data_IF_490085641963
#
_entry.id   IF_490085641963
#
_cell.length_a   1.000
_cell.length_b   1.000
_cell.length_c   1.000
_cell.angle_alpha   90.00
_cell.angle_beta   90.00
_cell.angle_gamma   90.00
#
_symmetry.space_group_name_H-M   'P 1'
#
loop_
_entity.id
_entity.type
_entity.pdbx_description
1 polymer ?
#
# COMPACT_ATOMS: atom_id res chain seq x y z
N UNK A 1 29.18 -23.01 -10.54
CA UNK A 1 28.78 -22.22 -9.25
C UNK A 1 29.16 -21.51 -9.31
N UNK A 2 30.72 -21.31 -9.13
CA UNK A 2 31.81 -19.92 -9.27
C UNK A 2 31.67 -19.24 -10.65
N UNK A 3 31.64 -19.88 -11.67
CA UNK A 3 31.50 -18.80 -12.59
C UNK A 3 30.24 -18.10 -13.05
N UNK A 4 29.34 -18.74 -12.09
CA UNK A 4 28.03 -17.91 -12.36
C UNK A 4 28.07 -16.84 -11.31
N UNK A 5 28.49 -17.24 -10.78
CA UNK A 5 28.64 -16.49 -9.13
C UNK A 5 29.52 -14.98 -9.47
N UNK A 6 31.16 -15.22 -10.23
CA UNK A 6 31.51 -14.25 -10.76
C UNK A 6 30.83 -13.34 -11.54
N UNK A 7 30.15 -13.25 -12.56
CA UNK A 7 29.31 -12.94 -13.48
C UNK A 7 28.71 -11.69 -12.71
N UNK A 8 28.16 -12.03 -11.13
CA UNK A 8 28.08 -11.07 -10.55
C UNK A 8 28.53 -10.21 -9.51
N UNK A 9 30.11 -10.29 -9.48
CA UNK A 9 30.84 -9.66 -8.82
C UNK A 9 32.08 -9.05 -9.29
N UNK A 10 32.46 -7.66 -8.41
CA UNK A 10 31.99 -7.31 -7.30
C UNK A 10 31.03 -6.73 -7.44
N UNK A 11 30.45 -5.96 -8.47
CA UNK A 11 29.37 -4.99 -8.60
C UNK A 11 28.40 -6.38 -9.41
N UNK A 12 26.94 -6.29 -8.92
CA UNK A 12 26.31 -5.30 -8.42
C UNK A 12 26.03 -5.78 -6.82
N UNK A 13 26.93 -6.54 -6.29
CA UNK A 13 26.06 -6.63 -4.78
C UNK A 13 26.65 -6.02 -3.58
N UNK A 14 27.27 -4.94 -4.03
CA UNK A 14 27.99 -3.26 -3.11
C UNK A 14 26.58 -2.42 -2.99
N UNK A 15 25.38 -2.77 -2.16
CA UNK A 15 24.43 -2.03 -2.17
C UNK A 15 24.45 -0.77 -1.79
N UNK A 16 25.22 -0.13 -0.63
CA UNK A 16 25.78 0.96 -0.77
C UNK A 16 26.27 1.89 -1.81
N UNK A 17 27.07 1.13 -2.56
CA UNK A 17 27.87 1.43 -3.75
C UNK A 17 26.21 2.04 -4.96
N UNK A 18 25.46 1.02 -4.57
CA UNK A 18 24.39 0.90 -5.78
C UNK A 18 23.61 2.21 -5.63
N UNK A 19 22.84 2.16 -4.41
CA UNK A 19 22.23 3.32 -3.77
C UNK A 19 22.90 4.64 -4.14
N UNK A 20 24.00 4.79 -4.28
CA UNK A 20 24.97 6.06 -4.66
C UNK A 20 24.98 6.18 -5.73
N UNK A 21 25.72 5.30 -6.80
CA UNK A 21 25.85 5.08 -8.33
C UNK A 21 25.52 3.80 -8.96
N UNK A 22 24.65 4.04 -9.69
CA UNK A 22 24.35 2.91 -10.56
C UNK A 22 24.02 2.54 -12.37
N UNK A 23 24.75 2.44 -12.69
CA UNK A 23 24.33 2.09 -14.20
C UNK A 23 22.84 0.97 -14.63
N UNK A 24 22.39 1.20 -16.03
CA UNK A 24 21.63 0.21 -16.08
C UNK A 24 21.55 -0.90 -16.41
N UNK A 25 22.58 -1.47 -16.39
CA UNK A 25 23.44 -2.46 -16.90
C UNK A 25 23.45 -3.52 -15.57
N UNK A 26 23.57 -2.75 -14.11
CA UNK A 26 23.86 -2.83 -12.65
C UNK A 26 22.25 -3.42 -12.45
N UNK A 27 21.71 -2.61 -12.63
CA UNK A 27 20.44 -3.29 -12.17
C UNK A 27 19.56 -4.24 -13.23
N UNK A 28 20.00 -4.05 -14.13
CA UNK A 28 19.50 -5.43 -15.12
C UNK A 28 20.59 -6.62 -14.45
N UNK A 29 21.57 -6.78 -14.18
CA UNK A 29 22.50 -7.96 -13.01
C UNK A 29 21.69 -8.15 -11.75
N UNK A 30 21.54 -7.43 -10.96
CA UNK A 30 20.43 -7.74 -10.10
C UNK A 30 19.33 -7.70 -10.25
N UNK A 31 18.37 -7.17 -11.33
CA UNK A 31 17.08 -8.09 -11.98
C UNK A 31 17.03 -9.21 -12.18
N UNK A 32 18.67 -10.06 -12.70
CA UNK A 32 18.54 -11.29 -13.39
C UNK A 32 19.31 -11.94 -12.06
N UNK A 33 19.98 -11.98 -11.14
CA UNK A 33 20.43 -11.88 -10.05
C UNK A 33 18.93 -12.75 -9.08
N UNK A 34 18.24 -11.57 -8.70
CA UNK A 34 16.52 -11.77 -8.80
C UNK A 34 15.85 -13.26 -9.55
N UNK A 35 15.57 -12.78 -10.38
CA UNK A 35 14.88 -13.86 -10.93
C UNK A 35 15.73 -15.28 -10.90
N UNK A 36 17.29 -15.07 -10.92
CA UNK A 36 18.06 -16.00 -10.78
C UNK A 36 17.77 -17.08 -8.98
N UNK A 37 17.75 -16.30 -7.90
CA UNK A 37 17.36 -16.98 -6.88
C UNK A 37 15.78 -17.20 -6.72
N UNK A 38 14.75 -16.87 -7.66
CA UNK A 38 13.93 -17.15 -7.59
C UNK A 38 13.48 -18.90 -7.80
N UNK A 39 14.18 -18.94 -9.45
CA UNK A 39 14.18 -19.74 -10.05
C UNK A 39 15.05 -20.84 -10.12
N UNK A 40 15.73 -20.62 -9.04
CA UNK A 40 16.70 -21.88 -8.47
C UNK A 40 15.26 -23.36 -7.57
N UNK A 41 15.76 -24.58 -8.57
CA UNK A 41 14.70 -25.72 -8.14
C UNK A 41 14.74 -25.43 -6.81
N UNK A 42 14.01 -26.39 -5.88
CA UNK A 42 13.42 -26.21 -4.54
C UNK A 42 13.67 -28.25 -4.32
N UNK A 43 14.96 -28.39 -4.86
CA UNK A 43 15.63 -29.67 -4.68
C UNK A 43 17.02 -29.45 -3.88
N UNK A 44 17.11 -30.97 -3.46
CA UNK A 44 19.12 -30.74 -2.79
C UNK A 44 19.52 -30.05 -3.66
N UNK A 45 19.68 -30.38 -4.92
CA UNK A 45 21.02 -29.94 -6.14
C UNK A 45 20.62 -28.61 -5.39
N UNK A 46 19.62 -28.07 -6.26
CA UNK A 46 19.05 -26.30 -5.80
C UNK A 46 19.54 -25.92 -4.41
N UNK A 47 19.14 -26.30 -3.66
CA UNK A 47 19.62 -26.49 -2.27
C UNK A 47 21.36 -26.20 -2.09
N UNK A 48 22.21 -26.89 -2.65
CA UNK A 48 23.65 -26.67 -2.83
C UNK A 48 24.24 -25.55 -3.35
N UNK A 49 23.19 -24.90 -4.35
CA UNK A 49 23.34 -23.48 -4.65
C UNK A 49 23.47 -22.45 -4.07
N UNK A 50 22.38 -22.59 -3.32
CA UNK A 50 21.97 -21.44 -2.38
C UNK A 50 22.59 -21.46 -0.84
N UNK A 51 23.38 -23.02 -0.87
CA UNK A 51 24.42 -22.99 0.32
C UNK A 51 25.57 -22.48 -0.09
N UNK A 52 26.21 -22.49 -1.18
CA UNK A 52 27.40 -22.17 -2.36
C UNK A 52 27.07 -20.49 -2.11
N UNK A 53 25.59 -19.81 -2.40
CA UNK A 53 24.95 -18.06 -2.40
C UNK A 53 25.77 -18.03 -0.74
N UNK A 54 25.13 -18.30 0.10
CA UNK A 54 24.86 -18.67 1.44
C UNK A 54 26.41 -18.37 2.13
N UNK A 55 27.28 -19.29 1.61
CA UNK A 55 28.69 -19.51 1.72
C UNK A 55 29.68 -17.88 1.36
N UNK A 56 28.99 -17.48 0.16
CA UNK A 56 29.60 -16.22 -0.73
C UNK A 56 29.30 -15.14 0.30
N UNK A 57 28.61 -15.30 1.29
CA UNK A 57 28.52 -13.99 2.68
C UNK A 57 27.18 -12.84 1.73
N UNK A 58 26.65 -13.28 1.13
CA UNK A 58 25.39 -12.40 0.33
C UNK A 58 24.32 -12.13 1.05
N UNK A 59 23.48 -13.27 1.62
CA UNK A 59 22.82 -13.36 2.67
C UNK A 59 22.69 -12.10 3.49
N UNK A 60 24.25 -12.18 4.13
CA UNK A 60 24.59 -11.74 5.43
C UNK A 60 24.81 -10.05 5.18
N UNK A 61 25.50 -10.00 4.45
CA UNK A 61 25.46 -8.19 3.71
C UNK A 61 24.02 -7.82 3.14
N UNK A 62 23.62 -8.67 2.92
CA UNK A 62 21.98 -8.17 2.33
C UNK A 62 21.37 -7.71 3.80
N UNK A 63 21.91 -8.43 4.95
CA UNK A 63 20.80 -8.35 6.28
C UNK A 63 21.71 -7.38 6.85
N UNK A 64 22.80 -7.25 7.01
CA UNK A 64 23.65 -5.89 7.45
C UNK A 64 23.37 -4.82 6.80
N UNK A 65 22.83 -4.93 5.47
CA UNK A 65 22.79 -3.53 4.55
C UNK A 65 21.46 -3.40 5.13
N UNK A 66 19.77 -4.18 5.48
CA UNK A 66 18.94 -3.84 6.07
C UNK A 66 19.09 -3.11 7.51
N UNK A 67 19.90 -4.08 8.26
CA UNK A 67 19.69 -3.66 9.79
C UNK A 67 21.00 -2.17 9.94
N UNK A 68 21.93 -1.58 8.87
CA UNK A 68 22.05 -0.25 8.96
C UNK A 68 21.87 0.57 8.84
N UNK A 69 20.46 0.62 7.97
CA UNK A 69 19.82 1.29 6.89
C UNK A 69 18.16 1.59 7.50
N UNK A 70 17.91 0.23 8.23
CA UNK A 70 16.74 0.66 8.79
C UNK A 70 16.69 1.24 10.05
N UNK A 71 16.09 2.99 10.54
CA UNK A 71 16.02 3.55 11.59
C UNK A 71 15.89 2.68 12.73
N UNK A 72 16.41 3.04 13.68
CA UNK A 72 16.23 2.57 15.09
C UNK A 72 14.65 2.16 15.30
N UNK A 73 13.93 1.12 15.48
CA UNK A 73 13.09 0.43 16.50
C UNK A 73 11.98 1.72 16.97
N UNK A 74 11.70 2.90 16.70
CA UNK A 74 10.31 3.29 18.21
C UNK A 74 9.46 2.45 18.80
N UNK A 75 9.05 2.12 19.35
CA UNK A 75 7.94 0.79 19.47
C UNK A 75 6.64 1.36 19.05
N UNK A 76 6.18 3.03 18.73
CA UNK A 76 5.17 3.13 18.22
C UNK A 76 5.05 2.72 16.99
N UNK A 77 4.29 1.90 16.25
CA UNK A 77 3.40 1.68 15.57
C UNK A 77 3.27 2.33 14.07
N UNK A 78 3.20 3.75 14.95
CA UNK A 78 2.54 5.34 14.25
C UNK A 78 3.78 6.32 12.95
N UNK A 79 5.08 5.00 12.84
CA UNK A 79 6.16 6.04 12.49
C UNK A 79 6.84 5.36 11.14
N UNK A 80 5.64 5.02 10.00
CA UNK A 80 5.72 4.60 8.86
C UNK A 80 6.15 5.67 8.39
N UNK A 81 6.16 6.80 8.42
CA UNK A 81 5.54 8.42 7.81
C UNK A 81 6.73 8.93 8.27
N UNK A 82 7.64 8.94 8.98
CA UNK A 82 9.28 9.84 9.07
C UNK A 82 9.96 9.57 8.33
N UNK A 83 10.23 10.74 7.75
CA UNK A 83 11.39 10.67 6.60
C UNK A 83 12.70 9.92 6.41
N UNK A 84 12.60 9.20 7.54
CA UNK A 84 14.45 8.32 7.70
C UNK A 84 13.55 7.07 7.16
N UNK A 85 12.51 6.65 7.64
CA UNK A 85 11.52 5.57 6.74
C UNK A 85 11.68 5.70 5.25
N UNK A 86 11.16 6.97 4.96
CA UNK A 86 10.54 7.01 3.57
C UNK A 86 12.13 7.13 2.78
N UNK A 87 13.53 7.69 3.34
CA UNK A 87 14.49 7.96 2.63
C UNK A 87 15.15 6.57 2.47
N UNK A 88 15.15 5.61 3.36
CA UNK A 88 15.34 3.78 3.51
C UNK A 88 14.59 3.27 2.33
N UNK A 89 13.36 3.34 2.31
CA UNK A 89 11.97 2.50 1.57
C UNK A 89 12.53 3.07 -0.17
N UNK A 90 13.38 4.21 -0.08
CA UNK A 90 13.29 4.81 -1.55
C UNK A 90 14.82 4.86 -1.90
N UNK A 91 15.67 3.69 -1.81
CA UNK A 91 16.82 2.70 -1.70
C UNK A 91 16.45 2.35 -2.84
N UNK A 92 17.17 2.03 -3.58
CA UNK A 92 17.02 1.17 -5.32
C UNK A 92 17.40 -0.38 -4.77
N UNK A 93 18.36 -0.25 -3.96
CA UNK A 93 18.66 -2.01 -3.54
C UNK A 93 18.09 -2.28 -3.18
N UNK A 94 16.86 -1.83 -2.69
CA UNK A 94 16.17 -2.81 -1.21
C UNK A 94 14.92 -3.58 -1.84
N UNK A 95 14.24 -2.88 -3.10
CA UNK A 95 13.39 -3.88 -3.89
C UNK A 95 14.13 -5.12 -4.26
N UNK A 96 15.43 -4.99 -4.37
CA UNK A 96 16.18 -6.29 -5.46
C UNK A 96 16.77 -7.65 -3.91
N UNK A 97 17.08 -6.55 -2.58
CA UNK A 97 17.69 -7.54 -1.52
C UNK A 97 16.10 -8.17 -1.05
N UNK A 98 15.09 -7.94 -1.61
CA UNK A 98 13.87 -8.89 -0.88
C UNK A 98 13.35 -9.65 -1.61
N UNK A 99 13.35 -9.16 -3.02
CA UNK A 99 13.17 -10.28 -4.18
C UNK A 99 14.31 -11.14 -3.72
N UNK A 100 15.50 -11.25 -3.60
CA UNK A 100 16.74 -12.56 -3.96
C UNK A 100 16.34 -13.18 -2.73
N UNK A 101 16.32 -12.10 -1.62
CA UNK A 101 15.97 -13.35 -0.50
C UNK A 101 14.91 -14.29 -0.23
N UNK A 102 13.71 -13.40 -0.91
CA UNK A 102 12.85 -14.58 -0.99
C UNK A 102 12.43 -16.07 -1.59
N UNK A 103 13.58 -15.92 -3.05
CA UNK A 103 14.04 -16.73 -3.69
C UNK A 103 14.83 -17.77 -3.14
N UNK A 104 15.60 -17.20 -2.37
CA UNK A 104 16.63 -17.74 -1.29
C UNK A 104 16.25 -18.48 0.19
N UNK A 105 15.46 -17.85 0.64
CA UNK A 105 14.54 -18.38 1.67
C UNK A 105 13.53 -19.58 1.35
N UNK A 106 12.73 -19.38 -0.09
CA UNK A 106 12.08 -20.70 -0.32
C UNK A 106 12.58 -21.59 -0.17
N UNK A 107 11.84 -22.36 0.76
CA UNK A 107 12.45 -24.15 0.68
C UNK A 107 14.19 -24.17 1.13
N UNK A 108 14.37 -23.18 1.66
CA UNK A 108 16.18 -23.68 2.35
C UNK A 108 15.86 -23.12 3.80
N UNK A 109 16.14 -24.00 4.48
CA UNK A 109 16.71 -24.14 6.34
C UNK A 109 17.57 -22.78 6.41
N UNK A 110 18.89 -22.95 6.33
CA UNK A 110 20.04 -22.11 6.34
C UNK A 110 19.96 -21.00 6.03
N UNK A 111 19.10 -20.28 4.96
CA UNK A 111 18.71 -19.15 4.75
C UNK A 111 17.92 -18.37 5.04
N UNK A 112 16.56 -19.08 6.25
CA UNK A 112 15.32 -18.98 6.55
C UNK A 112 15.70 -18.83 7.88
N UNK A 113 16.65 -19.41 8.86
CA UNK A 113 17.27 -19.12 9.99
C UNK A 113 18.11 -18.02 10.52
N UNK A 114 19.05 -17.86 9.29
CA UNK A 114 19.55 -16.37 9.50
C UNK A 114 18.55 -15.19 8.84
N UNK A 115 17.28 -15.23 8.39
CA UNK A 115 17.19 -14.34 8.27
C UNK A 115 15.98 -14.26 9.54
N UNK A 116 15.33 -14.89 10.24
CA UNK A 116 14.63 -15.42 11.10
C UNK A 116 15.36 -14.54 12.73
N UNK A 117 16.19 -14.14 12.67
CA UNK A 117 16.99 -13.58 13.76
C UNK A 117 16.75 -12.01 13.84
N UNK A 118 17.34 -11.23 13.67
CA UNK A 118 17.17 -9.92 13.99
C UNK A 118 16.38 -8.97 12.91
N UNK A 119 16.00 -9.76 11.73
CA UNK A 119 15.67 -9.40 10.74
C UNK A 119 13.69 -9.15 10.71
N UNK A 120 13.49 -10.01 11.37
CA UNK A 120 11.64 -9.68 11.37
C UNK A 120 11.05 -8.80 11.39
N UNK A 121 11.50 -8.23 12.29
CA UNK A 121 10.50 -6.94 13.31
C UNK A 121 10.55 -6.03 11.78
N UNK A 122 11.81 -5.52 11.24
CA UNK A 122 12.01 -4.59 10.15
C UNK A 122 11.52 -5.09 9.07
N UNK A 123 11.60 -6.27 8.89
CA UNK A 123 10.91 -7.28 7.55
C UNK A 123 8.93 -6.72 7.80
N UNK A 124 8.62 -6.95 9.01
CA UNK A 124 7.14 -7.08 8.82
C UNK A 124 6.93 -5.19 8.94
N UNK A 125 8.20 -4.61 9.00
CA UNK A 125 7.41 -2.94 9.59
C UNK A 125 7.24 -2.53 7.69
N UNK A 126 8.41 -2.89 6.95
CA UNK A 126 8.36 -2.86 5.53
C UNK A 126 6.89 -3.39 4.83
N UNK A 127 6.45 -4.80 5.10
CA UNK A 127 5.26 -5.15 4.74
C UNK A 127 3.99 -4.29 5.25
N UNK A 128 4.63 -3.21 5.99
CA UNK A 128 3.17 -2.33 6.47
C UNK A 128 3.09 -1.44 5.87
N UNK A 129 4.18 -0.80 5.05
CA UNK A 129 4.21 0.34 4.23
C UNK A 129 3.82 0.69 2.81
N UNK A 130 3.05 1.13 2.22
CA UNK A 130 2.47 1.55 1.25
C UNK A 130 3.56 1.97 0.46
N UNK A 131 4.25 2.08 -1.17
CA UNK A 131 5.46 2.33 -1.63
C UNK A 131 5.56 2.19 -3.32
N UNK A 132 5.69 3.07 -4.37
CA UNK A 132 5.76 2.96 -5.44
C UNK A 132 6.51 1.60 -6.22
N UNK A 133 7.22 1.33 -5.48
CA UNK A 133 7.81 0.08 -5.58
C UNK A 133 7.64 -1.22 -5.15
N UNK A 134 6.37 -0.79 -4.75
CA UNK A 134 5.64 -2.15 -3.88
C UNK A 134 6.32 -2.75 -2.97
N UNK A 135 7.54 -2.08 -2.32
CA UNK A 135 8.20 -2.77 -0.81
C UNK A 135 7.39 -3.46 0.01
N UNK A 136 6.57 -2.66 0.24
CA UNK A 136 5.28 -3.88 1.59
C UNK A 136 4.91 -5.23 1.50
N UNK A 137 5.01 -5.58 -0.72
CA UNK A 137 4.43 -6.54 -0.86
C UNK A 137 5.69 -7.67 -1.17
N UNK A 138 6.58 -6.38 -1.43
CA UNK A 138 8.21 -8.04 -1.66
C UNK A 138 8.34 -8.60 0.02
N UNK A 139 8.20 -7.26 0.89
CA UNK A 139 8.32 -8.24 2.14
C UNK A 139 7.41 -9.20 2.66
N UNK A 140 5.87 -8.71 1.90
CA UNK A 140 4.92 -9.55 2.29
C UNK A 140 5.77 -11.29 2.21
N UNK A 141 5.78 -11.10 0.66
CA UNK A 141 6.32 -12.46 -0.32
C UNK A 141 7.76 -13.02 1.16
N UNK A 142 8.39 -11.90 1.14
CA UNK A 142 10.01 -12.96 2.07
C UNK A 142 8.90 -13.28 3.06
N UNK A 143 8.90 -12.49 4.04
CA UNK A 143 7.79 -13.59 4.95
C UNK A 143 6.70 -14.56 4.90
N UNK A 144 6.00 -14.44 4.13
CA UNK A 144 5.57 -16.19 3.29
C UNK A 144 6.58 -16.72 2.67
N UNK A 145 7.65 -16.50 2.49
CA UNK A 145 8.82 -17.79 1.87
C UNK A 145 9.21 -18.35 3.44
N UNK A 146 9.69 -17.00 4.24
CA UNK A 146 10.26 -17.45 5.66
C UNK A 146 8.89 -18.70 6.20
N UNK A 147 7.88 -18.51 6.11
CA UNK A 147 6.52 -19.54 6.55
C UNK A 147 6.92 -21.46 6.74
N UNK A 148 7.61 -21.49 5.77
CA UNK A 148 7.85 -23.03 5.55
C UNK A 148 8.57 -23.28 5.97
N UNK A 149 8.92 -22.84 7.03
CA UNK A 149 9.77 -23.44 8.67
C UNK A 149 9.06 -22.86 9.96
N UNK A 150 8.96 -23.66 10.72
CA UNK A 150 7.83 -23.59 11.25
C UNK A 150 8.68 -22.76 12.73
N UNK A 151 9.75 -22.58 13.38
CA UNK A 151 9.92 -21.49 13.85
C UNK A 151 10.10 -20.25 13.32
N UNK A 152 10.33 -20.18 11.99
CA UNK A 152 10.15 -18.52 11.51
C UNK A 152 8.70 -17.99 11.38
N UNK A 153 7.64 -19.35 11.16
CA UNK A 153 6.19 -19.18 11.24
C UNK A 153 5.93 -18.34 12.42
N UNK A 154 6.24 -19.21 13.62
CA UNK A 154 6.20 -18.91 15.02
C UNK A 154 6.05 -17.06 15.13
N UNK A 155 7.54 -17.02 15.23
CA UNK A 155 7.82 -15.66 15.07
C UNK A 155 7.41 -14.50 14.41
N UNK A 156 6.73 -15.02 12.80
CA UNK A 156 6.27 -13.90 11.96
C UNK A 156 4.61 -13.82 13.21
N UNK A 157 4.02 -14.61 12.91
CA UNK A 157 2.22 -14.98 13.56
C UNK A 157 2.69 -13.80 14.82
N UNK A 158 3.92 -14.46 16.20
CA UNK A 158 3.88 -13.34 16.97
C UNK A 158 4.00 -11.84 16.96
N UNK A 159 4.55 -11.41 15.59
CA UNK A 159 4.90 -9.95 15.65
C UNK A 159 3.78 -9.46 14.56
N UNK A 160 3.07 -10.17 14.00
CA UNK A 160 1.68 -10.12 13.13
C UNK A 160 0.32 -9.67 14.11
N UNK A 161 0.78 -10.37 15.32
CA UNK A 161 0.22 -10.32 16.68
C UNK A 161 -0.36 -9.15 16.94
N UNK A 162 1.31 -9.23 17.62
CA UNK A 162 1.19 -7.74 18.24
C UNK A 162 0.97 -6.81 17.56
N UNK A 163 1.39 -6.42 16.57
CA UNK A 163 0.57 -5.22 15.93
C UNK A 163 -0.81 -5.21 15.84
N UNK A 164 -1.25 -6.49 15.41
CA UNK A 164 -2.84 -6.33 15.23
C UNK A 164 -3.46 -6.15 16.43
N UNK A 165 -3.23 -6.85 18.12
CA UNK A 165 -3.36 -6.01 19.23
C UNK A 165 -3.29 -4.63 19.25
N UNK A 166 -2.12 -3.92 19.35
CA UNK A 166 -1.88 -3.09 19.52
C UNK A 166 -2.73 -1.96 18.83
N UNK A 167 -2.79 -1.96 17.38
CA UNK A 167 -3.60 -1.09 16.26
C UNK A 167 -4.95 -1.49 16.78
N UNK A 168 -5.58 -2.11 17.14
CA UNK A 168 -6.89 -2.48 18.13
C UNK A 168 -7.22 -1.36 19.03
N UNK A 169 -6.35 -1.95 19.99
CA UNK A 169 -5.88 -0.65 21.23
C UNK A 169 -5.76 0.53 20.83
N UNK A 170 -4.70 1.19 19.95
CA UNK A 170 -5.25 2.06 19.47
C UNK A 170 -6.35 3.02 18.64
N UNK A 171 -7.34 1.96 18.09
CA UNK A 171 -8.46 2.31 17.50
C UNK A 171 -9.66 2.57 18.19
N UNK A 172 -9.13 1.79 19.38
CA UNK A 172 -10.28 1.56 20.61
C UNK A 172 -10.10 2.90 21.16
N UNK A 173 -8.89 3.43 21.78
CA UNK A 173 -8.55 4.95 21.98
C UNK A 173 -8.89 6.21 21.57
N UNK A 174 -8.82 6.06 20.01
CA UNK A 174 -9.26 6.88 19.19
C UNK A 174 -10.71 7.24 18.95
N UNK A 175 -11.37 6.00 19.12
CA UNK A 175 -12.89 5.60 18.94
C UNK A 175 -13.36 6.50 19.99
N UNK A 176 -12.94 6.44 21.09
CA UNK A 176 -13.16 6.67 22.24
C UNK A 176 -12.86 8.11 22.64
N UNK A 177 -11.82 8.70 22.11
CA UNK A 177 -11.34 9.72 22.49
C UNK A 177 -12.28 10.84 21.26
N UNK A 178 -12.87 10.29 19.93
CA UNK A 178 -14.27 10.66 19.22
C UNK A 178 -15.26 11.01 20.18
N UNK A 179 -15.69 9.81 19.75
CA UNK A 179 -17.45 10.08 21.07
C UNK A 179 -16.95 10.84 22.41
N UNK A 180 -15.96 11.00 23.04
CA UNK A 180 -16.53 11.74 23.91
C UNK A 180 -15.83 13.19 23.23
N UNK A 181 -15.35 13.62 22.25
CA UNK A 181 -15.72 14.97 21.90
C UNK A 181 -16.90 15.32 20.95
N UNK A 182 -17.71 14.06 20.63
CA UNK A 182 -18.96 14.21 20.48
C UNK A 182 -20.27 13.98 22.00
N UNK A 183 -19.76 14.08 22.41
CA UNK A 183 -20.85 13.89 24.17
C UNK A 183 -21.02 12.50 24.06
N UNK A 184 -20.47 11.63 23.36
CA UNK A 184 -21.61 10.21 23.45
C UNK A 184 -20.18 9.05 24.51
N UNK A 185 -20.75 8.76 25.36
CA UNK A 185 -20.16 7.67 26.36
C UNK A 185 -20.55 6.21 26.64
N UNK A 186 -20.01 5.32 26.32
CA UNK A 186 -19.99 4.01 26.26
C UNK A 186 -20.16 3.12 27.57
N UNK A 187 -21.12 2.84 28.05
CA UNK A 187 -21.66 2.01 29.33
C UNK A 187 -20.97 0.89 29.57
N UNK A 188 -20.90 -0.08 30.42
CA UNK A 188 -19.94 -0.94 30.47
C UNK A 188 -20.77 -2.50 29.47
N UNK A 189 -21.83 -2.49 29.11
CA UNK A 189 -22.06 -2.97 27.85
C UNK A 189 -22.19 -2.84 26.72
N UNK A 190 -21.01 -1.36 26.35
CA UNK A 190 -20.84 -1.40 25.11
C UNK A 190 -21.68 -0.74 24.26
N UNK A 191 -22.68 -0.15 24.89
CA UNK A 191 -24.24 0.89 24.19
C UNK A 191 -23.63 1.79 24.36
N UNK A 192 -23.99 2.57 23.43
CA UNK A 192 -23.70 4.11 23.17
C UNK A 192 -25.07 5.09 24.50
N UNK A 193 -24.43 5.68 24.91
CA UNK A 193 -25.07 6.70 25.72
C UNK A 193 -24.97 8.06 25.12
N UNK A 194 -25.81 9.23 24.91
CA UNK A 194 -26.06 10.36 24.55
C UNK A 194 -26.14 10.90 25.71
N UNK A 195 -25.10 12.15 26.28
CA UNK A 195 -25.55 12.65 27.42
C UNK A 195 -26.03 14.22 26.89
N UNK A 196 -26.31 14.62 25.35
CA UNK A 196 -26.95 15.64 25.40
C UNK A 196 -28.02 15.74 24.61
N UNK A 197 -29.12 15.72 25.07
CA UNK A 197 -30.45 15.99 24.71
C UNK A 197 -30.34 16.77 22.86
N UNK A 198 -29.78 18.16 22.92
CA UNK A 198 -29.68 19.32 21.93
C UNK A 198 -28.70 18.06 20.57
N UNK A 199 -28.35 17.60 20.44
CA UNK A 199 -27.87 16.29 19.47
C UNK A 199 -29.20 15.58 18.64
N UNK A 200 -29.95 15.06 19.70
CA UNK A 200 -31.44 14.36 19.31
C UNK A 200 -31.76 15.25 18.16
N UNK A 201 -32.38 16.64 18.79
CA UNK A 201 -32.90 17.56 18.15
C UNK A 201 -32.51 17.62 17.06
N UNK A 202 -31.17 17.69 16.61
CA UNK A 202 -30.59 18.26 15.37
C UNK A 202 -30.84 17.50 14.48
N UNK A 203 -30.93 15.52 14.74
CA UNK A 203 -30.74 15.28 14.19
C UNK A 203 -31.84 14.40 12.99
N UNK A 204 -33.36 15.15 14.14
CA UNK A 204 -34.88 15.13 14.02
C UNK A 204 -34.88 15.99 12.77
N UNK A 205 -34.28 17.28 12.87
CA UNK A 205 -34.39 18.01 12.10
C UNK A 205 -33.27 17.44 10.21
N UNK A 206 -32.88 16.31 10.54
CA UNK A 206 -32.41 15.98 9.09
C UNK A 206 -33.59 15.37 8.09
N UNK A 207 -34.74 16.12 8.22
CA UNK A 207 -35.13 15.49 7.10
C UNK A 207 -34.37 15.23 5.52
N UNK A 208 -35.08 13.96 5.36
CA UNK A 208 -34.65 13.41 3.79
C UNK A 208 -34.77 14.78 2.84
N UNK A 209 -33.55 15.05 1.90
CA UNK A 209 -33.73 16.02 0.89
C UNK A 209 -34.68 15.21 -0.13
N UNK A 210 -35.36 15.77 -0.33
CA UNK A 210 -36.42 15.86 -1.48
C UNK A 210 -35.99 16.48 -3.14
N UNK A 211 -35.60 16.27 -3.82
CA UNK A 211 -35.42 16.55 -4.78
C UNK A 211 -33.43 16.27 -5.61
N UNK A 212 -33.22 17.04 -6.76
CA UNK A 212 -32.22 17.13 -7.20
C UNK A 212 -31.01 17.28 -5.97
N UNK A 213 -30.02 16.28 -6.31
CA UNK A 213 -28.71 16.24 -5.41
C UNK A 213 -27.55 16.35 -5.89
N UNK A 214 -26.63 16.91 -5.63
CA UNK A 214 -24.85 16.53 -6.05
C UNK A 214 -24.78 15.27 -6.14
N UNK A 215 -23.93 14.79 -7.30
CA UNK A 215 -23.63 13.76 -7.21
C UNK A 215 -22.45 13.22 -6.42
N UNK A 216 -21.70 14.46 -5.99
CA UNK A 216 -20.17 14.45 -5.67
C UNK A 216 -20.73 14.00 -3.71
N UNK A 217 -21.09 15.73 -3.77
CA UNK A 217 -21.21 16.17 -2.34
C UNK A 217 -22.47 14.97 -1.31
N UNK A 218 -23.70 14.62 -2.63
CA UNK A 218 -25.24 14.20 -2.09
C UNK A 218 -25.68 15.67 -1.11
N UNK A 219 -25.08 16.60 -1.55
CA UNK A 219 -26.35 17.39 -1.08
C UNK A 219 -27.03 18.31 -2.15
N UNK A 220 -27.89 19.03 -1.72
CA UNK A 220 -28.76 19.91 -2.66
C UNK A 220 -29.01 21.31 -1.82
N UNK A 221 -29.70 22.09 -2.37
CA UNK A 221 -30.52 23.38 -1.71
C UNK A 221 -30.98 23.35 -0.57
N UNK A 222 -31.20 22.16 0.59
CA UNK A 222 -31.32 21.88 1.49
C UNK A 222 -30.15 22.26 2.41
N UNK A 223 -29.30 22.00 2.34
CA UNK A 223 -28.14 21.69 2.89
C UNK A 223 -27.31 23.02 2.26
N UNK A 224 -27.29 23.48 1.04
CA UNK A 224 -26.44 23.96 0.20
C UNK A 224 -26.99 25.05 -0.75
N UNK A 225 -27.56 26.22 -0.09
CA UNK A 225 -28.45 27.22 -0.65
C UNK A 225 -27.82 28.12 -1.60
N UNK A 226 -26.62 28.02 -1.03
CA UNK A 226 -26.29 29.49 -2.43
C UNK A 226 -25.50 28.77 -3.16
N UNK A 227 -25.55 27.34 -3.37
CA UNK A 227 -24.45 26.62 -4.15
C UNK A 227 -25.58 26.27 -5.37
N UNK A 228 -24.65 26.44 -6.79
CA UNK A 228 -26.06 26.27 -8.30
C UNK A 228 -25.52 24.81 -8.58
N UNK A 229 -26.69 24.33 -8.66
CA UNK A 229 -26.39 22.91 -8.99
C UNK A 229 -26.81 23.17 -11.00
N UNK A 230 -25.58 22.89 -11.44
CA UNK A 230 -25.35 22.24 -13.11
C UNK A 230 -26.11 21.02 -13.12
N UNK A 231 -27.01 21.00 -14.23
CA UNK A 231 -27.43 19.79 -14.90
C UNK A 231 -26.41 18.85 -15.95
N UNK A 232 -26.25 18.14 -15.94
CA UNK A 232 -25.13 17.59 -16.99
C UNK A 232 -25.78 16.27 -17.94
N UNK A 233 -25.31 16.30 -19.06
CA UNK A 233 -26.06 15.79 -20.27
C UNK A 233 -25.10 14.93 -21.02
N UNK A 234 -24.93 13.70 -21.62
CA UNK A 234 -24.27 13.64 -22.42
C UNK A 234 -25.44 13.93 -23.83
N UNK A 235 -24.29 14.76 -24.30
CA UNK A 235 -25.16 15.73 -25.64
C UNK A 235 -24.25 15.61 -27.23
N UNK A 236 -24.65 14.80 -28.23
CA UNK A 236 -24.33 15.04 -29.77
C UNK A 236 -24.75 15.60 -29.99
N UNK A 237 -23.72 16.45 -31.36
CA UNK A 237 -24.28 17.42 -32.60
C UNK A 237 -24.93 16.26 -33.33
N UNK A 238 -25.99 16.39 -33.95
CA UNK A 238 -26.49 15.58 -35.10
C UNK A 238 -27.68 16.46 -36.18
N UNK A 239 -27.88 16.19 -37.64
CA UNK A 239 -28.94 16.35 -37.88
C UNK A 239 -30.13 16.18 -37.37
N UNK A 240 -31.02 17.31 -37.26
CA UNK A 240 -32.19 16.91 -36.25
C UNK A 240 -33.51 16.25 -37.54
N UNK A 241 -33.55 16.58 -38.98
CA UNK A 241 -33.98 15.62 -39.86
C UNK A 241 -33.27 14.74 -40.59
N UNK A 242 -33.07 13.44 -40.86
CA UNK A 242 -32.12 12.96 -41.71
C UNK A 242 -32.82 13.28 -43.27
N UNK A 243 -33.62 13.40 -43.12
CA UNK A 243 -34.60 13.47 -44.82
C UNK A 243 -35.12 14.87 -44.95
N UNK A 244 -34.26 16.18 -44.86
CA UNK A 244 -34.56 17.34 -45.05
C UNK A 244 -34.08 17.69 -46.61
N UNK A 245 -35.11 18.24 -47.11
CA UNK A 245 -34.46 18.33 -48.84
C UNK A 245 -33.51 19.45 -49.14
N UNK A 246 -33.35 20.13 -48.15
CA UNK A 246 -32.28 21.31 -48.00
C UNK A 246 -31.29 20.54 -47.81
N UNK A 247 -30.02 21.51 -49.40
CA UNK A 247 -28.76 20.85 -49.27
C UNK A 247 -27.71 20.90 -48.13
N UNK A 248 -28.59 22.07 -47.25
CA UNK A 248 -27.49 22.27 -45.60
C UNK A 248 -28.67 21.67 -44.66
N UNK A 249 -28.57 20.44 -44.31
CA UNK A 249 -29.47 20.06 -43.40
C UNK A 249 -29.02 20.99 -41.54
N UNK A 250 -30.14 20.73 -41.73
CA UNK A 250 -30.71 21.63 -40.08
C UNK A 250 -29.75 20.35 -38.91
N UNK A 251 -29.44 21.45 -38.71
CA UNK A 251 -28.16 20.47 -36.88
C UNK A 251 -28.52 21.06 -35.62
N UNK A 252 -28.86 19.98 -34.98
CA UNK A 252 -29.38 20.21 -33.47
C UNK A 252 -28.69 19.25 -32.54
N UNK A 253 -28.78 18.98 -31.69
CA UNK A 253 -28.21 18.37 -30.04
C UNK A 253 -29.15 16.82 -30.26
N UNK A 254 -28.86 16.32 -29.91
CA UNK A 254 -29.41 14.84 -29.55
C UNK A 254 -28.64 14.85 -27.69
N UNK A 255 -29.86 14.73 -26.87
CA UNK A 255 -29.40 14.27 -25.33
C UNK A 255 -30.29 12.93 -25.67
N UNK A 256 -29.08 12.41 -24.32
CA UNK A 256 -29.96 11.15 -23.40
C UNK A 256 -31.13 11.58 -22.45
N UNK A 257 -31.64 10.75 -22.03
CA UNK A 257 -32.51 10.86 -20.77
C UNK A 257 -32.26 10.75 -19.49
N UNK A 258 -30.84 10.27 -19.16
CA UNK A 258 -30.26 10.34 -18.02
C UNK A 258 -29.66 12.01 -17.83
N UNK A 259 -29.79 12.48 -16.85
CA UNK A 259 -28.99 13.42 -16.58
C UNK A 259 -27.94 13.16 -15.12
N UNK A 260 -26.71 13.76 -14.50
CA UNK A 260 -26.51 14.39 -13.43
C UNK A 260 -26.60 15.35 -13.21
N UNK A 261 -27.07 15.65 -11.42
CA UNK A 261 -27.05 17.12 -10.70
C UNK A 261 -25.67 17.02 -9.93
N UNK A 262 -24.83 18.39 -10.53
CA UNK A 262 -23.78 18.67 -9.85
C UNK A 262 -23.52 20.25 -9.06
N UNK A 263 -23.26 20.53 -8.00
CA UNK A 263 -22.91 21.74 -7.74
C UNK A 263 -21.46 22.37 -8.66
N UNK A 264 -21.84 23.06 -9.12
CA UNK A 264 -20.57 24.20 -10.09
C UNK A 264 -19.44 24.25 -9.68
N UNK A 265 -19.56 24.43 -7.66
CA UNK A 265 -18.43 24.88 -7.08
C UNK A 265 -17.54 23.24 -6.76
N UNK A 266 -18.42 22.57 -6.79
CA UNK A 266 -18.14 20.30 -6.65
C UNK A 266 -17.26 20.40 -7.65
N UNK A 267 -18.10 20.76 -9.44
CA UNK A 267 -17.51 20.07 -10.56
C UNK A 267 -16.33 21.13 -10.51
N UNK A 268 -16.15 22.48 -10.47
CA UNK A 268 -14.60 22.88 -10.41
C UNK A 268 -13.81 22.35 -9.37
N UNK A 269 -13.93 22.36 -8.37
CA UNK A 269 -13.08 21.36 -7.36
C UNK A 269 -12.68 20.00 -7.67
N UNK A 270 -12.96 19.06 -8.42
CA UNK A 270 -13.25 18.21 -8.99
C UNK A 270 -12.01 17.97 -10.14
N UNK A 271 -12.21 18.89 -11.10
CA UNK A 271 -11.35 19.07 -12.72
C UNK A 271 -10.25 19.64 -12.16
#
# INVERSE_FOLDING_TARGET
MSVLMSHFRPYPLDFDKFDTEHLPEDEQKLELFSILAVAIDKSELGNTLKDYILSLGIVHHSLDYIRTHAPVAKPTLLHSDSDEWKEFISKPSLKYILKFLTGLASHHKSTQDAVTGDCITIIHRLEQVSSVEHVGSLAENLLEALCSNECAASRIEEVRGQTKAEKKRLAMAMREKQLGALGMRTNDRGQLTVESQSIMQQMEELGEESGLVCVICREGYKFQPNKVLGVYTFTKRCNVEEFELKPRKTVGYSTVTHFNVVHIDCHMSAV
#
